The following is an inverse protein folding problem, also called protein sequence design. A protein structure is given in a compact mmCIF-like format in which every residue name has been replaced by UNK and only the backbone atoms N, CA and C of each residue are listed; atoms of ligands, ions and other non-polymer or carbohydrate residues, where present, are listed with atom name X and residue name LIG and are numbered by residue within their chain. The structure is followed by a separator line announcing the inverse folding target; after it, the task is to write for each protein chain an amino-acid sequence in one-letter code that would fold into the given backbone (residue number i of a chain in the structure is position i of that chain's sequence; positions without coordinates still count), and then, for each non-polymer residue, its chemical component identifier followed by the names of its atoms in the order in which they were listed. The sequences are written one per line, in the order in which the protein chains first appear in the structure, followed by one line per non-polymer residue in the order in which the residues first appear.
data_IF_800609354456
#
_entry.id   IF_800609354456
#
_cell.length_a   1.000
_cell.length_b   1.000
_cell.length_c   1.000
_cell.angle_alpha   90.00
_cell.angle_beta   90.00
_cell.angle_gamma   90.00
#
_symmetry.space_group_name_H-M   'P 1'
#
loop_
_entity.id
_entity.type
_entity.pdbx_description
1 polymer ?
#
# COMPACT_ATOMS: atom_id res chain seq x y z
N UNK A 1 -17.80 -50.68 34.65
CA UNK A 1 -17.02 -50.07 33.13
C UNK A 1 -16.72 -48.81 32.82
N UNK A 2 -14.99 -48.80 33.53
CA UNK A 2 -13.99 -47.81 33.78
C UNK A 2 -13.89 -47.19 31.71
N UNK A 3 -13.85 -46.01 31.89
CA UNK A 3 -13.22 -45.40 30.49
C UNK A 3 -11.79 -45.20 31.06
N UNK A 4 -11.05 -45.74 30.58
CA UNK A 4 -9.51 -45.49 30.19
C UNK A 4 -8.84 -44.27 29.82
N UNK A 5 -8.92 -42.99 30.34
CA UNK A 5 -8.08 -42.06 29.71
C UNK A 5 -6.62 -42.18 29.05
N UNK A 6 -6.23 -41.97 27.67
CA UNK A 6 -5.08 -42.00 26.75
C UNK A 6 -4.45 -41.01 27.16
N UNK A 7 -3.43 -41.02 27.62
CA UNK A 7 -2.45 -39.62 27.87
C UNK A 7 -1.09 -39.86 26.85
N UNK A 8 -0.87 -38.55 26.44
CA UNK A 8 0.46 -38.18 25.56
C UNK A 8 1.78 -39.62 25.74
N UNK A 9 1.76 -39.55 26.67
CA UNK A 9 2.77 -39.91 27.06
C UNK A 9 2.83 -41.95 26.42
N UNK A 10 1.77 -42.59 26.60
CA UNK A 10 1.51 -43.88 25.75
C UNK A 10 1.87 -43.79 24.34
N UNK A 11 2.09 -42.53 23.62
CA UNK A 11 2.12 -42.85 22.31
C UNK A 11 3.78 -42.92 21.85
N UNK A 12 4.45 -42.78 22.62
CA UNK A 12 6.22 -43.01 22.95
C UNK A 12 6.81 -44.08 22.97
N UNK A 13 6.29 -44.89 23.90
CA UNK A 13 6.56 -46.21 24.41
C UNK A 13 6.12 -47.06 23.60
N UNK A 14 6.17 -47.15 22.15
CA UNK A 14 5.82 -48.04 21.10
C UNK A 14 6.19 -47.91 20.04
N UNK A 15 6.94 -47.12 19.37
CA UNK A 15 8.08 -47.35 18.19
C UNK A 15 9.30 -48.17 18.59
N UNK A 16 9.35 -48.72 19.53
CA UNK A 16 10.88 -49.05 19.48
C UNK A 16 10.85 -50.46 19.45
N UNK A 17 10.68 -51.55 18.82
CA UNK A 17 11.38 -52.61 18.57
C UNK A 17 10.47 -52.92 17.03
N UNK A 18 11.40 -52.98 15.98
CA UNK A 18 11.63 -53.99 14.92
C UNK A 18 13.20 -53.76 13.71
N UNK A 19 13.34 -54.74 14.24
CA UNK A 19 15.24 -55.30 13.93
C UNK A 19 15.70 -55.17 12.70
N UNK A 20 16.75 -54.31 11.85
CA UNK A 20 17.95 -54.34 10.89
C UNK A 20 17.87 -55.61 9.90
N UNK A 21 17.15 -55.52 8.66
CA UNK A 21 18.16 -56.12 7.56
C UNK A 21 18.30 -55.06 6.61
N UNK A 22 20.06 -55.31 6.44
CA UNK A 22 20.66 -54.53 5.32
C UNK A 22 20.35 -55.25 4.06
N UNK A 23 19.96 -54.06 3.29
CA UNK A 23 19.96 -54.54 1.71
C UNK A 23 20.36 -53.12 1.63
N UNK A 24 21.23 -52.79 0.63
CA UNK A 24 21.88 -51.53 0.10
C UNK A 24 21.13 -51.17 -1.39
N UNK A 25 20.65 -49.89 -0.79
CA UNK A 25 20.25 -49.11 -1.54
C UNK A 25 20.45 -47.73 -1.72
N UNK A 26 21.56 -47.44 -3.15
CA UNK A 26 22.26 -46.70 -2.82
C UNK A 26 21.29 -45.09 -2.68
N UNK A 27 21.67 -44.59 -1.71
CA UNK A 27 21.41 -42.92 -1.28
C UNK A 27 21.48 -42.11 -2.10
N UNK A 28 20.40 -42.34 -2.49
CA UNK A 28 20.54 -40.56 -3.14
C UNK A 28 20.56 -39.76 -2.31
N UNK A 29 21.48 -39.17 -1.99
CA UNK A 29 21.08 -38.00 -1.10
C UNK A 29 20.66 -37.08 -1.99
N UNK A 30 19.27 -36.70 -1.99
CA UNK A 30 18.58 -35.65 -1.97
C UNK A 30 19.47 -34.23 -1.33
N UNK A 31 20.67 -33.85 -1.64
CA UNK A 31 20.42 -32.81 -1.58
C UNK A 31 19.29 -31.82 -1.27
N UNK A 32 19.27 -31.74 -0.19
CA UNK A 32 17.96 -30.10 0.32
C UNK A 32 19.73 -28.84 -0.05
N UNK A 33 18.97 -28.56 -1.42
CA UNK A 33 19.79 -27.56 -2.10
C UNK A 33 18.58 -26.66 -0.81
N UNK A 34 19.88 -25.98 -0.06
CA UNK A 34 19.08 -24.75 0.70
C UNK A 34 19.23 -23.92 -0.59
N UNK A 35 17.67 -23.71 -0.82
CA UNK A 35 17.58 -22.37 -1.78
C UNK A 35 17.74 -21.33 -0.68
N UNK A 36 18.81 -20.90 -1.55
CA UNK A 36 19.52 -19.64 -1.30
C UNK A 36 18.49 -18.78 -1.67
N UNK A 37 17.77 -17.94 -0.91
CA UNK A 37 16.86 -16.81 -1.01
C UNK A 37 17.27 -16.35 -2.57
N UNK A 38 16.11 -17.43 -3.74
CA UNK A 38 16.14 -17.08 -4.72
C UNK A 38 15.59 -15.77 -5.35
N UNK A 39 16.52 -15.23 -6.12
CA UNK A 39 16.23 -13.26 -6.66
C UNK A 39 14.49 -13.93 -6.79
N UNK A 40 14.02 -13.15 -6.37
CA UNK A 40 12.52 -12.77 -6.46
C UNK A 40 11.63 -12.85 -8.03
N UNK A 41 12.83 -11.76 -8.72
CA UNK A 41 12.50 -11.30 -9.93
C UNK A 41 12.38 -13.11 -10.88
N UNK A 42 13.82 -14.04 -10.55
CA UNK A 42 13.82 -14.91 -11.35
C UNK A 42 12.91 -16.37 -11.40
N UNK A 43 12.34 -16.26 -9.81
CA UNK A 43 11.47 -17.11 -9.16
C UNK A 43 10.08 -16.53 -9.91
N UNK A 44 9.59 -15.41 -10.29
CA UNK A 44 8.23 -14.37 -11.01
C UNK A 44 8.33 -14.84 -11.93
N UNK A 45 9.60 -14.62 -13.02
CA UNK A 45 9.93 -14.88 -14.57
C UNK A 45 9.82 -16.27 -14.81
N UNK A 46 10.41 -17.50 -14.09
CA UNK A 46 10.38 -18.87 -14.41
C UNK A 46 8.68 -19.37 -13.90
N UNK A 47 7.55 -19.09 -12.84
CA UNK A 47 6.50 -19.10 -12.78
C UNK A 47 5.41 -18.39 -13.22
N UNK A 48 5.94 -17.48 -14.15
CA UNK A 48 4.91 -16.56 -14.72
C UNK A 48 3.76 -15.80 -13.76
N UNK A 49 4.38 -15.84 -12.44
CA UNK A 49 3.62 -14.98 -11.52
C UNK A 49 4.33 -14.51 -10.68
N UNK A 50 3.44 -13.15 -10.17
CA UNK A 50 3.92 -12.17 -8.83
C UNK A 50 2.76 -12.14 -8.15
N UNK A 51 3.00 -12.15 -6.47
CA UNK A 51 1.92 -11.30 -5.85
C UNK A 51 2.43 -9.95 -5.61
N UNK A 52 1.49 -9.51 -5.11
CA UNK A 52 1.30 -7.96 -5.08
C UNK A 52 0.21 -7.85 -3.45
N UNK A 53 0.22 -7.01 -2.85
CA UNK A 53 -0.61 -6.70 -1.58
C UNK A 53 -0.95 -5.42 -2.29
N UNK A 54 -2.25 -5.21 -1.84
CA UNK A 54 -2.97 -3.80 -1.88
C UNK A 54 -3.72 -3.41 -0.71
N UNK A 55 -4.40 -2.29 -0.45
CA UNK A 55 -4.88 -1.66 0.87
C UNK A 55 -6.44 -1.26 0.62
N UNK A 56 -7.17 -2.82 -0.37
CA UNK A 56 -8.45 -1.68 -1.10
C UNK A 56 -8.83 -0.27 -0.41
N UNK A 57 -7.65 0.63 -0.84
CA UNK A 57 -7.73 2.07 -1.14
C UNK A 57 -8.09 2.50 -2.63
N UNK A 58 -9.56 3.14 -2.94
CA UNK A 58 -9.97 3.36 -4.59
C UNK A 58 -9.56 5.01 -4.51
N UNK A 59 -8.73 4.92 -5.40
CA UNK A 59 -8.48 4.55 -6.60
C UNK A 59 -6.94 3.60 -6.99
N UNK A 60 -6.36 3.55 -5.89
CA UNK A 60 -4.64 2.99 -6.46
C UNK A 60 -4.80 1.58 -5.53
N UNK A 61 -5.51 1.05 -5.12
CA UNK A 61 -5.41 -0.47 -5.07
C UNK A 61 -6.66 -1.03 -4.63
N UNK A 62 -7.84 -1.60 -5.30
CA UNK A 62 -9.42 -1.85 -4.72
C UNK A 62 -9.58 -3.36 -5.32
N UNK A 63 -10.52 -3.74 -4.84
CA UNK A 63 -11.32 -4.98 -5.55
C UNK A 63 -12.48 -4.21 -5.70
N UNK A 64 -13.05 -4.37 -7.15
CA UNK A 64 -14.15 -3.84 -7.93
C UNK A 64 -15.36 -4.96 -7.17
N UNK A 65 -16.44 -4.09 -8.16
CA UNK A 65 -17.78 -4.91 -7.79
C UNK A 65 -17.74 -6.25 -7.82
N UNK A 66 -16.64 -6.17 -8.51
CA UNK A 66 -16.87 -7.85 -9.36
C UNK A 66 -15.50 -8.62 -8.35
N UNK A 67 -15.03 -8.17 -7.66
CA UNK A 67 -14.03 -8.47 -6.68
C UNK A 67 -12.88 -8.84 -7.62
N UNK A 68 -12.66 -8.11 -8.59
CA UNK A 68 -11.52 -7.92 -10.02
C UNK A 68 -10.69 -7.19 -8.90
N UNK A 69 -9.59 -7.38 -8.66
CA UNK A 69 -8.05 -6.50 -8.10
C UNK A 69 -8.08 -5.74 -9.23
N UNK A 70 -7.83 -4.29 -9.02
CA UNK A 70 -8.00 -3.08 -10.12
C UNK A 70 -7.26 -1.78 -9.20
N UNK A 71 -6.89 -0.31 -10.19
CA UNK A 71 -6.52 0.67 -9.23
C UNK A 71 -5.54 0.91 -10.44
N UNK A 72 -4.83 2.49 -9.95
CA UNK A 72 -3.53 3.21 -10.50
C UNK A 72 -2.25 1.57 -10.36
N UNK A 73 -2.51 1.45 -8.82
CA UNK A 73 -1.13 0.78 -8.80
C UNK A 73 -1.11 -0.76 -9.21
N UNK A 74 -2.34 -1.57 -9.24
CA UNK A 74 -2.24 -3.08 -9.82
C UNK A 74 -2.23 -2.68 -11.72
N UNK A 75 -2.63 -1.82 -12.13
CA UNK A 75 -2.61 -1.87 -13.67
C UNK A 75 -1.25 -1.63 -13.96
N UNK A 76 -0.34 -1.03 -13.22
CA UNK A 76 1.09 -0.17 -13.71
C UNK A 76 1.28 -1.23 -13.31
N UNK A 77 1.49 -2.25 -11.50
CA UNK A 77 2.18 -3.07 -12.03
C UNK A 77 2.26 -4.14 -12.96
N UNK A 78 0.89 -4.78 -13.74
CA UNK A 78 0.48 -5.34 -14.75
C UNK A 78 1.33 -5.04 -15.59
N UNK A 79 1.64 -3.82 -16.34
CA UNK A 79 2.22 -3.22 -17.48
C UNK A 79 3.58 -3.67 -16.96
N UNK A 80 4.23 -3.25 -16.06
CA UNK A 80 5.80 -3.44 -15.86
C UNK A 80 5.90 -4.78 -15.68
N UNK A 81 5.30 -5.64 -14.78
CA UNK A 81 5.64 -7.09 -14.77
C UNK A 81 5.16 -8.09 -16.61
N UNK A 82 4.64 -7.44 -16.88
CA UNK A 82 4.65 -7.98 -18.48
C UNK A 82 5.29 -7.84 -18.99
N UNK A 83 5.97 -6.40 -19.08
CA UNK A 83 6.82 -5.89 -19.62
C UNK A 83 8.54 -6.82 -19.67
N UNK A 84 8.58 -7.06 -17.93
CA UNK A 84 9.58 -8.31 -17.17
C UNK A 84 9.45 -10.21 -17.92
N UNK A 85 8.32 -10.04 -18.86
CA UNK A 85 8.08 -11.45 -19.18
C UNK A 85 7.76 -12.37 -17.89
N UNK A 86 6.86 -11.58 -16.71
CA UNK A 86 5.63 -11.97 -15.98
C UNK A 86 4.32 -11.81 -16.27
N UNK A 87 3.39 -12.57 -16.58
CA UNK A 87 2.48 -12.93 -17.38
C UNK A 87 0.93 -12.80 -16.17
N UNK A 88 1.10 -12.98 -14.88
CA UNK A 88 0.15 -13.00 -14.22
C UNK A 88 0.75 -12.60 -12.81
N UNK A 89 -0.44 -11.26 -12.27
CA UNK A 89 -0.44 -10.72 -10.96
C UNK A 89 -1.34 -10.96 -10.40
N UNK A 90 -1.35 -11.93 -9.22
CA UNK A 90 -2.17 -11.83 -8.27
C UNK A 90 -1.98 -10.85 -7.36
N UNK A 91 -3.28 -10.92 -6.79
CA UNK A 91 -3.18 -9.64 -5.22
C UNK A 91 -4.00 -10.24 -4.35
N UNK A 92 -3.27 -9.73 -3.19
CA UNK A 92 -3.83 -10.26 -1.68
C UNK A 92 -4.28 -8.61 -1.47
N UNK A 93 -5.41 -8.44 -0.69
CA UNK A 93 -5.96 -7.68 -0.25
C UNK A 93 -5.75 -7.59 1.63
N UNK A 94 -5.18 -6.32 2.34
CA UNK A 94 -4.52 -6.67 3.68
C UNK A 94 -4.98 -5.16 3.57
N UNK A 95 -5.12 -4.63 5.46
CA UNK A 95 -5.14 -3.56 5.79
C UNK A 95 -3.85 -2.78 5.97
N UNK A 96 -4.18 -1.39 5.27
CA UNK A 96 -3.33 -0.42 5.13
C UNK A 96 -1.80 -0.40 5.82
N UNK A 97 -2.00 -0.19 6.76
CA UNK A 97 -0.84 -0.74 7.53
C UNK A 97 -0.52 -2.45 7.85
N UNK A 98 -0.74 -3.42 7.41
CA UNK A 98 -0.31 -4.24 7.36
C UNK A 98 0.30 -4.56 6.29
N UNK A 99 0.59 -3.37 5.03
CA UNK A 99 1.15 -3.98 3.65
C UNK A 99 2.65 -4.02 4.37
N UNK A 100 3.83 -3.21 4.64
CA UNK A 100 4.81 -3.33 5.29
C UNK A 100 5.17 -4.67 5.68
N UNK A 101 4.76 -4.81 6.67
CA UNK A 101 4.95 -6.27 7.75
C UNK A 101 4.26 -7.47 6.99
N UNK A 102 3.18 -7.69 6.10
CA UNK A 102 3.24 -8.82 5.21
C UNK A 102 4.32 -9.16 4.24
N UNK A 103 4.38 -7.86 3.26
CA UNK A 103 5.61 -8.01 2.76
C UNK A 103 7.17 -8.30 3.27
N UNK A 104 7.46 -7.90 4.52
CA UNK A 104 8.18 -8.60 5.34
C UNK A 104 8.13 -10.20 5.51
N UNK A 105 6.97 -10.57 5.56
CA UNK A 105 7.14 -12.08 6.32
C UNK A 105 6.36 -12.20 5.02
N UNK A 106 6.76 -12.35 3.77
CA UNK A 106 6.62 -12.66 2.38
C UNK A 106 5.23 -13.44 2.04
N UNK A 107 4.58 -12.76 2.05
CA UNK A 107 2.87 -13.21 1.83
C UNK A 107 2.37 -12.14 0.28
N UNK A 108 3.09 -11.62 0.10
CA UNK A 108 3.53 -11.08 -1.69
C UNK A 108 4.91 -10.23 -1.53
N UNK A 109 5.18 -10.70 -2.75
CA UNK A 109 6.33 -9.45 -3.56
C UNK A 109 6.61 -8.45 -3.32
N UNK A 110 5.47 -7.87 -3.71
CA UNK A 110 5.38 -6.25 -3.64
C UNK A 110 4.13 -5.90 -3.15
N UNK A 111 4.26 -4.37 -2.55
CA UNK A 111 3.29 -3.14 -2.30
C UNK A 111 2.99 -2.64 -3.78
N UNK A 112 1.41 -2.87 -4.20
CA UNK A 112 1.00 -1.84 -5.12
C UNK A 112 0.09 -1.09 -4.66
N UNK A 113 -0.22 -0.16 -3.82
CA UNK A 113 -1.28 0.05 -2.94
C UNK A 113 -1.11 2.18 -2.97
N UNK A 114 -0.28 2.64 -3.88
CA UNK A 114 -0.01 3.70 -3.63
C UNK A 114 0.26 4.67 -2.28
N UNK A 115 1.34 3.77 -2.17
CA UNK A 115 2.19 4.17 -0.38
C UNK A 115 3.10 5.41 -0.78
N UNK A 116 2.93 6.34 -0.14
CA UNK A 116 3.72 7.58 -0.09
C UNK A 116 4.98 6.99 0.62
N UNK A 117 5.65 7.33 -0.38
CA UNK A 117 7.31 7.71 0.38
C UNK A 117 7.70 8.16 1.31
N UNK A 118 8.51 7.87 2.60
CA UNK A 118 8.68 9.11 3.54
C UNK A 118 9.15 8.02 4.31
N UNK A 119 10.67 8.71 4.95
CA UNK A 119 11.88 8.42 5.86
C UNK A 119 11.73 7.20 6.95
N UNK A 120 10.35 7.38 7.39
CA UNK A 120 10.00 6.13 8.16
C UNK A 120 10.07 5.04 7.59
N UNK A 121 9.61 5.23 6.43
CA UNK A 121 8.60 3.51 5.79
C UNK A 121 10.31 3.10 5.02
N UNK A 122 11.03 4.14 4.35
CA UNK A 122 12.51 3.84 3.91
C UNK A 122 13.23 3.31 5.02
N UNK A 123 13.37 3.54 6.45
CA UNK A 123 13.99 2.27 7.61
C UNK A 123 13.42 1.01 7.45
N UNK A 124 11.95 0.80 6.98
CA UNK A 124 11.38 -0.78 7.09
C UNK A 124 11.56 -1.65 5.83
N UNK A 125 11.48 -1.15 4.79
CA UNK A 125 11.21 -1.26 3.20
C UNK A 125 11.98 -0.59 2.08
N UNK A 126 12.17 -1.09 1.06
CA UNK A 126 12.67 -0.75 -0.27
C UNK A 126 11.21 0.10 -1.18
N UNK A 127 11.55 1.41 -1.89
CA UNK A 127 10.83 1.80 -2.55
C UNK A 127 11.08 1.77 -4.05
N UNK A 128 10.26 2.13 -5.06
CA UNK A 128 10.78 2.25 -6.28
C UNK A 128 11.16 3.38 -6.34
N UNK A 129 11.72 3.97 -7.93
CA UNK A 129 11.11 5.06 -7.86
C UNK A 129 9.96 5.75 -7.92
N UNK A 130 9.39 7.10 -7.52
CA UNK A 130 8.65 7.65 -7.66
C UNK A 130 7.49 7.43 -8.79
N UNK A 131 6.21 6.82 -8.16
CA UNK A 131 5.23 6.36 -9.23
C UNK A 131 4.08 7.78 -10.12
N UNK A 132 3.96 8.06 -8.60
CA UNK A 132 2.49 9.82 -8.72
C UNK A 132 3.44 10.25 -7.84
N UNK A 133 2.51 12.10 -7.91
CA UNK A 133 2.73 12.86 -7.08
C UNK A 133 1.12 12.99 -6.92
N UNK A 134 0.67 13.17 -5.37
CA UNK A 134 -0.41 14.23 -5.04
C UNK A 134 -0.36 15.01 -4.39
N UNK A 135 -1.73 15.84 -4.13
CA UNK A 135 -2.02 16.90 -3.44
C UNK A 135 -2.50 16.33 -1.89
N UNK A 136 -2.07 16.94 -0.88
CA UNK A 136 -3.17 16.45 0.00
C UNK A 136 -4.74 17.43 0.10
N UNK A 137 -5.71 17.09 0.52
CA UNK A 137 -7.08 17.77 0.52
C UNK A 137 -7.81 17.45 1.92
N UNK A 138 -8.95 18.00 2.28
CA UNK A 138 -10.01 17.86 3.03
C UNK A 138 -10.96 17.55 2.30
N UNK A 139 -12.13 16.26 2.69
CA UNK A 139 -13.70 16.10 2.55
C UNK A 139 -14.12 16.77 3.64
N UNK A 140 -14.71 17.74 3.55
CA UNK A 140 -15.55 18.60 4.14
C UNK A 140 -16.93 18.92 3.87
N UNK A 141 -18.45 19.26 4.47
CA UNK A 141 -19.96 19.03 4.38
C UNK A 141 -19.73 20.20 2.75
N UNK A 142 -20.64 19.67 2.33
CA UNK A 142 -20.85 20.51 1.25
C UNK A 142 -21.09 22.35 1.66
N UNK A 143 -20.65 23.31 0.37
CA UNK A 143 -20.84 24.81 0.44
C UNK A 143 -19.79 24.80 2.10
N UNK A 144 -19.25 24.19 2.73
CA UNK A 144 -17.85 24.41 3.64
C UNK A 144 -17.95 25.61 4.74
N UNK A 145 -19.20 25.49 5.64
CA UNK A 145 -19.52 26.23 6.33
C UNK A 145 -18.86 27.15 7.43
N UNK A 146 -17.66 26.08 7.54
CA UNK A 146 -16.76 26.41 8.29
C UNK A 146 -15.20 27.10 7.71
N UNK A 147 -15.44 26.85 6.23
CA UNK A 147 -14.36 27.65 5.78
C UNK A 147 -12.77 26.93 5.96
N UNK A 148 -12.77 25.40 6.09
CA UNK A 148 -11.85 24.96 6.27
C UNK A 148 -11.19 24.23 5.11
N UNK A 149 -9.86 24.65 4.87
CA UNK A 149 -9.47 25.07 3.42
C UNK A 149 -8.01 24.13 3.66
N UNK A 150 -7.03 24.15 4.68
CA UNK A 150 -5.84 23.20 5.07
C UNK A 150 -6.18 23.20 6.11
N UNK A 151 -4.97 22.26 6.65
CA UNK A 151 -4.47 21.85 8.11
C UNK A 151 -4.45 22.59 8.89
N UNK A 152 -4.25 23.78 9.03
CA UNK A 152 -3.97 25.20 10.17
C UNK A 152 -5.09 25.65 10.07
N UNK A 153 -6.15 25.35 9.49
CA UNK A 153 -7.97 26.12 9.72
C UNK A 153 -8.55 24.66 10.67
N UNK A 154 -7.77 23.89 10.44
CA UNK A 154 -8.50 22.44 11.36
C UNK A 154 -8.22 22.79 12.94
N UNK A 155 -6.99 22.81 12.93
CA UNK A 155 -6.35 23.56 13.97
C UNK A 155 -6.72 25.10 15.02
N UNK A 156 -6.52 25.57 14.46
CA UNK A 156 -7.46 27.22 14.95
C UNK A 156 -8.89 27.14 14.99
N UNK A 157 -9.42 26.18 14.41
CA UNK A 157 -11.34 26.19 14.87
C UNK A 157 -11.54 25.80 15.70
N UNK A 158 -10.28 24.46 15.69
CA UNK A 158 -10.22 23.23 16.71
C UNK A 158 -11.80 22.56 16.63
N UNK A 159 -12.04 22.31 15.17
CA UNK A 159 -12.73 20.87 14.44
C UNK A 159 -12.16 19.54 14.46
N UNK A 160 -13.25 18.73 14.72
CA UNK A 160 -12.97 16.85 14.60
C UNK A 160 -12.21 16.84 13.25
N UNK A 161 -11.23 16.27 13.24
CA UNK A 161 -11.06 15.67 11.47
C UNK A 161 -10.97 14.21 11.46
N UNK A 162 -11.21 13.26 10.37
CA UNK A 162 -10.89 12.09 10.21
C UNK A 162 -9.65 11.92 9.74
N UNK A 163 -9.01 10.80 9.39
CA UNK A 163 -7.25 10.20 8.92
C UNK A 163 -7.71 9.00 8.71
N UNK A 164 -7.16 8.66 7.58
CA UNK A 164 -6.78 7.04 7.62
C UNK A 164 -5.94 6.28 8.28
N UNK A 165 -6.06 4.99 9.04
CA UNK A 165 -5.15 4.39 9.50
C UNK A 165 -3.40 4.13 9.00
N UNK A 166 -2.64 4.75 9.99
CA UNK A 166 -1.54 4.96 9.00
C UNK A 166 -0.97 5.49 7.96
N UNK A 167 -1.94 6.71 7.93
CA UNK A 167 -1.84 7.33 6.36
C UNK A 167 -0.81 8.54 7.27
N UNK A 168 -0.16 9.49 6.12
CA UNK A 168 0.67 10.51 6.42
C UNK A 168 0.33 11.36 6.68
N UNK A 169 -1.15 11.61 6.62
CA UNK A 169 -1.93 13.08 6.96
C UNK A 169 -1.91 13.49 8.23
N UNK A 170 -1.75 12.33 9.36
CA UNK A 170 -2.28 12.14 10.53
C UNK A 170 -0.62 13.00 10.72
N UNK A 171 -0.05 12.39 10.34
CA UNK A 171 1.53 13.38 11.05
C UNK A 171 1.32 14.95 10.36
N UNK A 172 0.85 14.93 8.98
CA UNK A 172 0.79 16.39 8.82
C UNK A 172 -0.07 17.16 9.75
N UNK A 173 -1.41 17.16 10.08
CA UNK A 173 -2.02 17.33 10.83
C UNK A 173 -2.01 17.71 12.27
N UNK A 174 -0.54 16.78 12.82
CA UNK A 174 -0.13 16.93 14.07
C UNK A 174 0.77 18.20 14.15
N UNK A 175 1.80 18.12 12.80
CA UNK A 175 2.89 19.32 12.43
C UNK A 175 1.80 20.43 12.37
N UNK A 176 0.67 20.55 11.74
CA UNK A 176 -0.30 21.73 11.48
C UNK A 176 -0.81 22.25 12.72
N UNK A 177 -0.69 21.66 14.25
CA UNK A 177 -0.74 22.05 15.59
C UNK A 177 -2.46 21.33 15.65
N UNK A 178 -2.85 20.38 14.86
CA UNK A 178 -4.09 19.83 15.47
C UNK A 178 -4.02 18.42 16.65
N UNK A 179 -4.84 19.14 17.67
CA UNK A 179 -4.43 18.29 19.14
C UNK A 179 -4.87 16.35 18.83
N UNK A 180 -4.36 15.77 19.28
CA UNK A 180 -4.49 14.62 18.97
C UNK A 180 -6.03 14.11 19.39
N UNK A 181 -6.61 14.60 20.43
CA UNK A 181 -8.21 14.62 20.65
C UNK A 181 -9.19 15.27 19.41
N UNK A 182 -8.65 15.84 18.52
CA UNK A 182 -9.42 16.80 17.33
C UNK A 182 -9.55 15.12 16.61
N UNK A 183 -8.35 14.12 16.33
CA UNK A 183 -7.88 13.42 15.06
C UNK A 183 -8.59 12.00 15.25
N UNK A 184 -9.53 11.93 14.75
CA UNK A 184 -10.17 10.64 14.61
C UNK A 184 -9.79 9.45 13.68
N UNK A 185 -9.26 8.47 14.21
CA UNK A 185 -8.42 7.31 12.88
C UNK A 185 -9.43 6.32 12.86
N UNK A 186 -9.54 5.99 11.47
CA UNK A 186 -10.24 5.05 10.84
C UNK A 186 -9.87 3.99 9.58
N UNK A 187 -10.14 3.34 9.78
CA UNK A 187 -9.88 2.32 9.05
C UNK A 187 -10.02 2.16 7.47
N UNK A 188 -11.05 2.97 7.06
CA UNK A 188 -11.52 2.73 5.68
C UNK A 188 -12.06 4.69 4.80
N UNK A 189 -11.91 4.52 3.85
CA UNK A 189 -12.45 5.95 3.28
C UNK A 189 -13.85 5.63 3.40
N UNK A 190 -14.29 4.77 3.12
CA UNK A 190 -16.09 4.50 3.33
C UNK A 190 -16.79 5.20 4.70
N UNK A 191 -15.83 4.80 5.84
CA UNK A 191 -15.66 5.03 6.99
C UNK A 191 -15.55 6.62 7.34
N UNK A 192 -14.60 7.24 6.46
CA UNK A 192 -13.98 8.78 6.55
C UNK A 192 -15.31 9.66 5.73
N UNK A 193 -16.25 8.94 4.76
CA UNK A 193 -17.25 9.74 4.06
C UNK A 193 -18.21 10.25 4.79
N UNK A 194 -18.57 8.69 5.56
CA UNK A 194 -20.13 8.70 6.52
C UNK A 194 -19.21 9.36 8.12
N UNK A 195 -18.08 9.45 8.72
CA UNK A 195 -17.97 10.31 9.65
C UNK A 195 -18.11 11.72 9.77
N UNK A 196 -17.86 12.03 8.18
CA UNK A 196 -18.03 13.46 7.81
C UNK A 196 -19.84 13.83 7.53
N UNK A 197 -20.51 13.56 6.61
CA UNK A 197 -21.50 13.00 6.40
C UNK A 197 -22.64 12.88 7.30
N UNK A 198 -22.41 12.27 8.18
CA UNK A 198 -23.46 11.95 9.76
C UNK A 198 -22.36 13.00 10.54
N UNK A 199 -21.68 13.90 10.69
CA UNK A 199 -21.35 15.31 11.17
C UNK A 199 -20.58 14.78 12.48
N UNK A 200 -20.15 13.85 12.66
CA UNK A 200 -19.34 12.93 13.76
C UNK A 200 -17.99 13.45 13.69
N UNK A 201 -17.27 13.43 12.92
CA UNK A 201 -16.17 15.06 12.48
C UNK A 201 -16.69 15.97 11.26
N UNK A 202 -15.93 16.78 11.66
CA UNK A 202 -16.20 18.47 10.70
C UNK A 202 -15.76 17.68 9.21
N UNK A 203 -14.18 17.58 9.09
CA UNK A 203 -13.81 17.10 7.85
C UNK A 203 -12.98 15.64 7.76
N UNK A 204 -11.96 15.32 6.85
CA UNK A 204 -11.50 14.48 6.75
C UNK A 204 -10.16 14.01 5.92
N UNK A 205 -9.07 14.18 6.15
CA UNK A 205 -7.95 14.34 5.67
C UNK A 205 -7.20 13.22 4.48
N UNK A 206 -7.14 13.18 3.13
CA UNK A 206 -6.62 11.96 2.77
C UNK A 206 -6.10 12.39 1.37
N UNK A 207 -4.95 12.20 0.15
CA UNK A 207 -4.79 12.46 -0.69
C UNK A 207 -6.23 13.29 -1.41
N UNK A 208 -5.96 14.33 -2.38
CA UNK A 208 -6.78 15.05 -3.27
C UNK A 208 -7.66 13.69 -4.30
N UNK A 209 -6.81 13.00 -4.81
CA UNK A 209 -7.28 11.51 -5.77
C UNK A 209 -8.29 11.24 -4.99
N UNK A 210 -7.78 9.99 -4.03
CA UNK A 210 -8.70 9.66 -3.41
C UNK A 210 -10.28 10.21 -2.75
N UNK A 211 -10.16 11.34 -2.51
CA UNK A 211 -11.36 12.25 -2.13
C UNK A 211 -12.26 12.74 -3.34
N UNK A 212 -11.59 12.83 -4.50
CA UNK A 212 -12.27 13.32 -5.37
C UNK A 212 -13.26 11.93 -6.19
N UNK A 213 -12.30 10.99 -6.03
CA UNK A 213 -13.25 9.50 -6.52
C UNK A 213 -13.81 9.24 -5.45
N UNK A 214 -13.75 9.28 -4.10
CA UNK A 214 -14.53 8.99 -3.04
C UNK A 214 -16.26 9.98 -3.52
N UNK A 215 -15.97 11.05 -3.60
CA UNK A 215 -17.15 11.44 -3.83
C UNK A 215 -17.97 11.56 -5.08
N UNK A 216 -17.16 11.25 -6.22
CA UNK A 216 -17.41 10.62 -7.90
C UNK A 216 -18.29 9.68 -7.38
N UNK A 217 -17.98 8.31 -6.57
CA UNK A 217 -19.03 7.42 -6.77
C UNK A 217 -19.59 7.12 -5.69
N UNK A 218 -20.07 8.45 -5.09
CA UNK A 218 -21.03 8.84 -3.81
C UNK A 218 -22.15 9.96 -4.18
N UNK A 219 -22.17 10.37 -5.32
CA UNK A 219 -22.75 11.41 -5.69
C UNK A 219 -23.89 12.28 -5.15
N UNK A 220 -24.84 11.03 -4.22
CA UNK A 220 -25.85 11.75 -3.25
C UNK A 220 -25.30 12.50 -1.99
N UNK A 221 -24.24 11.95 -1.47
CA UNK A 221 -23.71 12.29 -0.30
C UNK A 221 -23.19 13.71 -0.12
N UNK A 222 -23.92 14.50 1.03
CA UNK A 222 -23.50 16.22 0.84
C UNK A 222 -22.46 16.51 1.27
N UNK A 223 -21.29 16.11 0.56
CA UNK A 223 -20.14 16.67 0.86
C UNK A 223 -19.08 16.96 -0.86
N UNK A 224 -17.93 17.68 -0.34
CA UNK A 224 -17.48 18.16 -1.53
C UNK A 224 -15.65 18.39 -1.13
N UNK A 225 -14.76 17.99 -1.64
CA UNK A 225 -13.05 18.56 -1.89
C UNK A 225 -13.00 19.51 -1.84
N UNK A 226 -11.81 20.18 -0.82
CA UNK A 226 -11.00 21.17 -0.69
C UNK A 226 -10.33 21.53 -2.17
N UNK A 227 -9.99 22.62 -2.11
CA UNK A 227 -8.67 22.57 -3.50
C UNK A 227 -7.45 21.88 -2.89
N UNK A 228 -6.73 20.77 -3.64
CA UNK A 228 -5.40 19.95 -2.71
C UNK A 228 -4.45 21.38 -2.87
N UNK A 229 -3.38 21.00 -1.51
CA UNK A 229 -2.75 21.52 -1.28
C UNK A 229 -1.21 20.55 -0.84
N UNK A 230 -0.04 21.50 -0.78
CA UNK A 230 1.30 20.78 -0.32
C UNK A 230 1.42 20.88 0.96
N UNK A 231 1.39 19.72 2.29
CA UNK A 231 1.47 20.21 3.40
C UNK A 231 2.77 20.61 3.85
N UNK A 232 2.58 21.85 5.09
CA UNK A 232 4.02 22.50 5.45
C UNK A 232 4.14 21.24 6.73
N UNK A 233 5.30 20.66 6.72
CA UNK A 233 5.74 20.31 7.90
C UNK A 233 7.65 21.01 8.57
N UNK A 234 7.64 21.40 9.19
CA UNK A 234 8.83 22.13 10.01
C UNK A 234 9.17 23.58 9.06
N UNK A 235 7.81 24.19 8.55
CA UNK A 235 7.95 25.34 8.11
C UNK A 235 8.11 24.88 6.35
N UNK A 236 8.39 23.59 5.97
CA UNK A 236 8.71 23.38 4.48
C UNK A 236 7.24 23.00 3.70
N UNK A 237 6.94 23.09 2.94
CA UNK A 237 6.42 22.22 1.89
C UNK A 237 6.60 20.94 1.44
N UNK A 238 5.73 19.51 1.99
CA UNK A 238 6.20 18.47 1.77
C UNK A 238 5.71 18.20 0.32
N UNK A 239 6.46 17.52 -0.41
CA UNK A 239 6.43 16.58 -1.33
C UNK A 239 5.45 15.73 -1.24
N UNK A 240 4.41 14.87 -1.45
CA UNK A 240 3.45 13.78 -1.30
C UNK A 240 3.66 13.02 -2.75
N UNK A 241 4.68 12.04 -2.67
CA UNK A 241 4.86 11.45 -3.64
C UNK A 241 5.01 9.63 -3.22
N UNK A 242 4.17 8.69 -3.94
CA UNK A 242 4.19 7.97 -3.93
C UNK A 242 4.84 6.24 -4.76
N UNK A 243 5.03 5.36 -4.56
CA UNK A 243 5.94 3.97 -5.27
C UNK A 243 5.32 2.59 -4.93
N UNK A 244 5.84 1.69 -5.08
CA UNK A 244 5.63 0.58 -5.33
C UNK A 244 6.85 -0.01 -4.15
N UNK A 245 6.50 -0.95 -2.81
CA UNK A 245 7.14 -1.38 -2.25
C UNK A 245 7.86 -2.27 -1.96
N UNK A 246 8.94 -2.49 -1.91
CA UNK A 246 9.95 -4.07 -2.25
C UNK A 246 10.39 -4.84 -0.35
N UNK A 247 10.60 -5.77 -0.79
CA UNK A 247 11.71 -6.33 0.14
C UNK A 247 13.03 -5.71 0.42
N UNK A 248 13.79 -5.21 1.51
CA UNK A 248 15.07 -4.84 1.27
C UNK A 248 16.11 -5.53 0.74
N UNK A 249 16.24 -7.08 0.99
CA UNK A 249 17.36 -7.53 -0.50
C UNK A 249 16.49 -7.88 -1.78
N UNK A 250 15.64 -7.22 -2.21
CA UNK A 250 14.74 -7.67 -3.66
C UNK A 250 15.40 -6.57 -4.23
N UNK A 251 16.39 -5.82 -4.39
CA UNK A 251 17.15 -4.86 -5.02
C UNK A 251 17.10 -5.13 -6.77
N UNK A 252 17.58 -6.43 -7.27
CA UNK A 252 17.43 -6.45 -8.88
C UNK A 252 15.92 -7.21 -9.27
N UNK A 253 14.71 -7.17 -8.30
CA UNK A 253 12.87 -7.12 -9.01
C UNK A 253 13.12 -5.30 -8.76
N UNK A 254 13.44 -4.61 -7.67
CA UNK A 254 13.12 -3.29 -8.00
C UNK A 254 13.64 -2.67 -8.98
N UNK A 255 14.85 -2.70 -8.95
CA UNK A 255 16.06 -2.37 -10.24
C UNK A 255 15.32 -2.67 -11.63
N UNK A 256 14.68 -3.66 -11.57
CA UNK A 256 14.05 -4.26 -13.20
C UNK A 256 12.88 -3.41 -13.37
N UNK A 257 12.05 -3.30 -12.06
CA UNK A 257 10.80 -2.38 -12.04
C UNK A 257 10.84 -1.13 -12.27
N UNK A 258 11.63 -0.58 -12.02
CA UNK A 258 12.38 0.93 -11.65
C UNK A 258 12.80 1.02 -13.50
N UNK A 259 13.06 0.28 -14.07
CA UNK A 259 13.40 0.28 -15.70
C UNK A 259 12.41 0.38 -16.48
N UNK A 260 11.25 -0.18 -15.98
CA UNK A 260 10.31 -0.54 -17.07
C UNK A 260 9.28 0.40 -16.14
N UNK A 261 9.43 1.11 -15.37
CA UNK A 261 8.20 2.03 -14.87
C UNK A 261 8.68 3.53 -15.37
N UNK A 262 10.26 3.40 -15.72
CA UNK A 262 10.30 5.12 -16.21
C UNK A 262 10.19 4.70 -17.80
N UNK A 263 10.20 3.42 -18.59
CA UNK A 263 9.84 3.58 -19.79
C UNK A 263 8.43 3.71 -19.94
N UNK A 264 7.61 3.90 -18.77
CA UNK A 264 5.70 3.63 -19.41
C UNK A 264 6.04 5.19 -18.84
N UNK A 265 6.51 6.34 -18.00
CA UNK A 265 6.62 7.72 -18.17
C UNK A 265 6.97 8.31 -18.91
N UNK A 266 8.42 8.14 -19.50
CA UNK A 266 8.79 8.32 -20.44
C UNK A 266 7.75 8.34 -21.99
N UNK A 267 7.51 7.62 -22.38
CA UNK A 267 6.18 7.25 -23.77
C UNK A 267 4.69 7.86 -22.58
N UNK A 268 4.66 8.02 -22.10
CA UNK A 268 3.24 8.13 -21.68
C UNK A 268 2.04 7.12 -21.91
N UNK A 269 2.66 6.23 -21.89
CA UNK A 269 1.40 5.42 -21.49
C UNK A 269 1.34 4.68 -19.76
N UNK A 270 1.69 5.09 -19.22
CA UNK A 270 1.72 5.57 -17.95
C UNK A 270 0.36 6.32 -17.60
N UNK A 271 0.18 7.50 -17.98
CA UNK A 271 -0.80 8.13 -18.37
C UNK A 271 -1.73 7.48 -18.61
N UNK A 272 -1.99 7.14 -20.09
CA UNK A 272 -2.96 5.85 -20.78
C UNK A 272 -3.64 5.03 -19.65
N UNK A 273 -2.92 4.60 -18.98
CA UNK A 273 -2.99 3.61 -17.87
C UNK A 273 -4.04 3.76 -16.61
N UNK A 274 -3.51 4.83 -16.17
CA UNK A 274 -3.63 5.44 -15.10
C UNK A 274 -5.29 6.70 -14.81
N UNK A 275 -5.24 7.15 -16.14
CA UNK A 275 -6.16 8.06 -16.50
C UNK A 275 -7.76 7.45 -15.89
N UNK A 276 -8.50 6.02 -16.44
CA UNK A 276 -9.68 5.66 -15.77
C UNK A 276 -9.64 6.01 -14.16
N UNK A 277 -8.54 5.64 -13.38
CA UNK A 277 -8.49 6.15 -11.74
C UNK A 277 -8.22 7.38 -10.98
N UNK A 278 -8.27 8.62 -12.39
CA UNK A 278 -8.49 9.97 -12.38
C UNK A 278 -7.12 10.74 -12.05
N UNK A 279 -6.13 9.86 -12.17
CA UNK A 279 -4.88 10.49 -12.89
C UNK A 279 -4.70 10.79 -13.69
N UNK A 280 -3.40 11.83 -13.85
CA UNK A 280 -3.41 12.03 -15.17
C UNK A 280 -1.84 12.81 -15.76
N UNK A 281 -1.35 13.47 -16.56
CA UNK A 281 0.24 14.30 -16.65
C UNK A 281 0.22 14.94 -15.20
N UNK A 282 -0.44 15.64 -14.38
CA UNK A 282 -0.24 16.51 -13.58
C UNK A 282 0.41 15.86 -12.37
N UNK A 283 -0.15 13.89 -12.54
CA UNK A 283 0.39 13.33 -11.50
C UNK A 283 2.04 13.02 -11.87
N UNK A 284 2.49 13.11 -12.40
CA UNK A 284 3.60 12.29 -13.06
C UNK A 284 4.56 13.03 -12.10
N UNK A 285 5.71 12.07 -11.15
CA UNK A 285 6.14 13.24 -10.49
C UNK A 285 7.47 13.89 -11.14
N UNK A 286 7.76 15.43 -10.41
CA UNK A 286 8.79 16.19 -10.65
C UNK A 286 10.63 15.39 -11.52
N UNK A 287 11.53 16.12 -12.21
CA UNK A 287 12.17 15.23 -12.30
C UNK A 287 13.28 15.62 -10.72
N UNK A 288 13.15 16.24 -9.96
CA UNK A 288 13.65 16.38 -8.63
C UNK A 288 12.95 15.62 -7.56
N UNK A 289 12.03 15.05 -7.66
CA UNK A 289 11.37 14.66 -6.73
C UNK A 289 11.75 12.79 -6.89
N UNK A 290 12.62 12.57 -6.19
CA UNK A 290 13.53 11.43 -6.08
C UNK A 290 13.08 10.22 -5.02
N UNK A 291 13.33 9.17 -4.55
CA UNK A 291 12.95 7.93 -3.85
C UNK A 291 13.96 8.41 -2.61
N UNK A 292 15.37 8.78 -2.86
CA UNK A 292 16.44 9.37 -2.12
C UNK A 292 16.54 10.01 -1.35
N UNK A 293 15.74 11.69 -2.01
CA UNK A 293 15.50 12.85 -1.18
C UNK A 293 13.94 12.48 -0.17
N UNK A 294 12.89 11.64 -0.95
CA UNK A 294 11.90 11.31 0.13
C UNK A 294 11.74 10.47 1.45
N UNK A 295 13.01 9.98 1.21
CA UNK A 295 13.49 8.83 2.47
C UNK A 295 14.37 9.93 3.31
N UNK A 296 15.28 10.44 2.71
CA UNK A 296 16.13 11.17 3.44
C UNK A 296 15.32 12.80 4.58
N UNK A 297 13.75 13.21 3.87
CA UNK A 297 13.36 13.93 4.47
C UNK A 297 12.94 13.80 5.73
#
# INVERSE_FOLDING_TARGET
MTHGEWTRRDFFRRSAAFGAVAVGVPTLLSACTTTSSGDTLQAAKSSKTIKIGIANEAPYGFADSSGITTGEAPEVARAVFKALGVDQVQASVVPFDQLIPALTAKQFDVVAAGMNITKKRCTAAAFSAPDYSALTALLVPKGNPQQILKLEDVAAKKVKVAVLSAAVEKGYLTGAGVSENQIQTLDTQDNMLRSVSDGRVYCAALTDISLKWLVQKNPGVAVEVTPGFDPVENGQPVVSAGGFVFRKEDNSLKDAFNAELKKLHDSGEWVRIVTPFGFGQSNLPKADVTTEKLCAA
#
